data_IF_053744884109
#
_entry.id   IF_053744884109
#
_cell.length_a   1.000
_cell.length_b   1.000
_cell.length_c   1.000
_cell.angle_alpha   90.00
_cell.angle_beta   90.00
_cell.angle_gamma   90.00
#
_symmetry.space_group_name_H-M   'P 1'
#
loop_
_entity.id
_entity.type
_entity.pdbx_description
1 polymer ?
#
# COMPACT_ATOMS: atom_id res chain seq x y z
N UNK A 1 19.73 -7.68 2.07
CA UNK A 1 19.90 -7.39 0.66
C UNK A 1 18.08 -6.17 1.30
N UNK A 2 17.19 -5.92 2.42
CA UNK A 2 16.55 -5.78 2.82
C UNK A 2 17.11 -4.86 4.59
N UNK A 3 17.94 -4.64 4.70
CA UNK A 3 18.22 -3.84 5.95
C UNK A 3 18.50 -2.14 5.11
N UNK A 4 18.25 -2.33 3.77
CA UNK A 4 18.21 -1.14 3.51
C UNK A 4 16.80 -0.46 3.04
N UNK A 5 15.91 -1.46 3.19
CA UNK A 5 14.28 -0.72 3.37
C UNK A 5 14.00 -0.73 4.56
N UNK A 6 14.12 -1.23 5.62
CA UNK A 6 13.90 -1.09 6.51
C UNK A 6 14.59 0.72 7.34
N UNK A 7 15.92 0.14 6.72
CA UNK A 7 16.71 2.13 6.90
C UNK A 7 15.66 2.87 5.77
N UNK A 8 15.44 2.55 4.45
CA UNK A 8 14.65 3.51 3.29
C UNK A 8 13.33 4.45 3.71
N UNK A 9 12.56 3.26 4.76
CA UNK A 9 11.13 4.00 5.44
C UNK A 9 11.75 5.05 6.26
N UNK A 10 12.75 4.53 6.83
CA UNK A 10 13.21 4.85 8.43
C UNK A 10 13.74 6.50 8.22
N UNK A 11 14.55 6.69 7.33
CA UNK A 11 15.74 7.54 6.96
C UNK A 11 15.19 8.59 5.73
N UNK A 12 14.26 8.36 5.14
CA UNK A 12 13.31 9.65 4.02
C UNK A 12 12.47 10.09 4.91
N UNK A 13 12.53 9.97 6.76
CA UNK A 13 11.11 10.27 7.43
C UNK A 13 11.27 11.84 7.69
N UNK A 14 12.67 12.15 7.45
CA UNK A 14 12.53 14.10 8.26
C UNK A 14 12.90 15.05 7.06
N UNK A 15 12.81 14.83 5.93
CA UNK A 15 13.45 16.10 5.17
C UNK A 15 12.45 15.48 3.25
N UNK A 16 11.94 16.40 2.84
CA UNK A 16 11.39 16.66 1.40
C UNK A 16 11.39 15.62 0.66
N UNK A 17 10.93 15.15 0.03
CA UNK A 17 10.76 14.37 -0.84
C UNK A 17 10.95 14.58 -2.07
N UNK A 18 12.94 14.53 -2.55
CA UNK A 18 13.19 14.25 -3.39
C UNK A 18 13.17 13.74 -4.65
N UNK A 19 13.59 14.19 -6.01
CA UNK A 19 12.95 13.71 -7.14
C UNK A 19 13.76 11.97 -7.35
N UNK A 20 14.94 11.94 -6.61
CA UNK A 20 15.84 10.53 -6.54
C UNK A 20 14.45 9.71 -5.83
N UNK A 21 14.13 9.67 -4.72
CA UNK A 21 13.59 9.11 -3.80
C UNK A 21 11.82 9.03 -4.46
N UNK A 22 11.80 9.62 -5.22
CA UNK A 22 10.34 9.76 -6.33
C UNK A 22 10.90 8.38 -7.00
N UNK A 23 12.02 8.42 -7.85
CA UNK A 23 12.22 7.37 -9.15
C UNK A 23 12.12 6.14 -7.87
N UNK A 24 13.08 6.16 -7.10
CA UNK A 24 13.36 5.09 -6.42
C UNK A 24 12.12 4.15 -5.72
N UNK A 25 10.95 4.99 -5.26
CA UNK A 25 10.00 4.73 -5.07
C UNK A 25 8.91 3.84 -5.78
N UNK A 26 9.37 4.37 -6.92
CA UNK A 26 8.57 3.93 -7.67
C UNK A 26 8.44 2.23 -8.58
N UNK A 27 10.01 2.67 -8.63
CA UNK A 27 11.10 1.58 -9.14
C UNK A 27 10.62 -0.17 -8.02
N UNK A 28 10.71 0.44 -6.35
CA UNK A 28 10.60 -0.71 -5.39
C UNK A 28 9.36 -0.85 -5.28
N UNK A 29 8.01 -0.06 -5.50
CA UNK A 29 6.90 -0.36 -5.64
C UNK A 29 6.26 -1.12 -6.67
N UNK A 30 7.27 -1.09 -8.26
CA UNK A 30 6.79 -1.80 -9.04
C UNK A 30 7.21 -3.49 -8.74
N UNK A 31 8.66 -3.34 -8.35
CA UNK A 31 9.02 -4.75 -8.08
C UNK A 31 8.03 -5.64 -6.98
N UNK A 32 7.70 -4.63 -5.87
CA UNK A 32 6.75 -5.69 -4.32
C UNK A 32 5.44 -5.35 -4.71
N UNK A 33 4.77 -4.83 -5.61
CA UNK A 33 3.34 -4.33 -5.55
C UNK A 33 2.91 -4.97 -6.83
N UNK A 34 3.48 -4.12 -8.41
CA UNK A 34 3.17 -4.62 -9.56
C UNK A 34 3.39 -6.01 -9.39
N UNK A 35 4.44 -6.22 -9.95
CA UNK A 35 5.10 -7.86 -10.39
C UNK A 35 3.97 -9.18 -9.79
N UNK A 36 3.98 -8.90 -8.44
CA UNK A 36 3.26 -10.43 -7.51
C UNK A 36 1.76 -10.01 -8.19
N UNK A 37 1.15 -8.76 -7.85
CA UNK A 37 -0.19 -8.70 -8.37
C UNK A 37 -0.52 -9.29 -9.87
N UNK A 38 0.49 -8.86 -10.45
CA UNK A 38 0.37 -8.92 -12.01
C UNK A 38 0.21 -11.11 -12.33
N UNK A 39 1.16 -11.59 -11.62
CA UNK A 39 1.56 -12.65 -11.29
C UNK A 39 0.56 -13.52 -10.52
N UNK A 40 -0.18 -12.72 -9.23
CA UNK A 40 -1.06 -13.80 -9.24
C UNK A 40 -2.27 -13.62 -9.60
N UNK A 41 -2.88 -12.61 -10.54
CA UNK A 41 -4.12 -12.37 -11.66
C UNK A 41 -3.75 -13.36 -12.55
N UNK A 42 -2.45 -13.46 -12.86
CA UNK A 42 -2.24 -14.40 -14.32
C UNK A 42 -2.89 -15.50 -13.97
N UNK A 43 -2.23 -16.19 -12.63
CA UNK A 43 -2.25 -17.79 -12.42
C UNK A 43 -3.66 -18.02 -11.92
N UNK A 44 -4.71 -16.80 -11.38
CA UNK A 44 -5.78 -17.20 -11.15
C UNK A 44 -6.46 -17.22 -12.80
N UNK A 45 -6.12 -16.35 -13.46
CA UNK A 45 -7.02 -16.35 -14.79
C UNK A 45 -6.73 -17.80 -15.67
N UNK A 46 -5.31 -18.41 -15.35
CA UNK A 46 -4.73 -19.73 -16.10
C UNK A 46 -5.72 -20.84 -15.31
N UNK A 47 -5.96 -20.77 -13.99
CA UNK A 47 -6.94 -21.55 -13.35
C UNK A 47 -7.84 -21.37 -13.55
N UNK A 48 -8.65 -20.41 -13.94
CA UNK A 48 -9.93 -20.33 -14.02
C UNK A 48 -10.71 -21.11 -15.73
N UNK A 49 -9.61 -20.89 -16.32
CA UNK A 49 -9.72 -20.95 -17.87
C UNK A 49 -8.97 -22.03 -18.08
N UNK A 50 -7.99 -22.96 -17.43
CA UNK A 50 -8.02 -24.63 -17.45
C UNK A 50 -9.27 -25.49 -17.34
N UNK A 51 -10.20 -25.23 -17.02
CA UNK A 51 -11.00 -25.25 -17.34
C UNK A 51 -12.16 -25.36 -18.97
N UNK A 52 -11.31 -24.83 -19.85
CA UNK A 52 -12.45 -24.41 -20.85
C UNK A 52 -11.33 -24.24 -22.28
N UNK A 53 -11.73 -24.18 -23.63
CA UNK A 53 -11.05 -23.80 -24.80
C UNK A 53 -10.23 -22.66 -24.15
N UNK A 54 -9.51 -22.73 -24.79
CA UNK A 54 -8.13 -21.20 -24.25
C UNK A 54 -8.18 -20.48 -25.00
N UNK A 55 -8.55 -19.46 -25.20
CA UNK A 55 -8.28 -18.38 -26.05
C UNK A 55 -6.72 -17.05 -25.55
N UNK A 56 -5.81 -17.45 -25.55
CA UNK A 56 -4.57 -16.74 -25.41
C UNK A 56 -4.75 -14.94 -25.61
N UNK A 57 -5.52 -14.66 -26.43
CA UNK A 57 -5.11 -13.43 -26.66
C UNK A 57 -6.56 -12.86 -25.98
N UNK A 58 -7.62 -12.92 -25.51
CA UNK A 58 -8.01 -12.67 -24.02
C UNK A 58 -7.39 -12.76 -22.74
N UNK A 59 -6.69 -13.87 -22.73
CA UNK A 59 -5.81 -13.60 -21.42
C UNK A 59 -4.98 -12.76 -21.76
N UNK A 60 -4.27 -12.30 -22.40
CA UNK A 60 -2.92 -11.59 -22.87
C UNK A 60 -3.41 -10.11 -22.71
N UNK A 61 -4.76 -9.94 -23.04
CA UNK A 61 -5.53 -8.51 -23.01
C UNK A 61 -5.88 -8.02 -21.56
N UNK A 62 -6.08 -9.09 -20.92
CA UNK A 62 -6.64 -9.03 -19.01
C UNK A 62 -5.41 -8.57 -18.74
N UNK A 63 -4.49 -9.66 -18.32
CA UNK A 63 -3.14 -9.06 -18.01
C UNK A 63 -2.29 -8.19 -18.26
N UNK A 64 -2.54 -7.59 -19.42
CA UNK A 64 -2.44 -6.55 -19.77
C UNK A 64 -2.48 -5.24 -18.99
N UNK A 65 -3.68 -5.50 -19.45
CA UNK A 65 -4.96 -4.27 -18.74
C UNK A 65 -4.46 -4.20 -17.10
N UNK A 66 -4.32 -5.44 -16.62
CA UNK A 66 -4.06 -5.33 -15.21
C UNK A 66 -3.11 -4.72 -14.92
N UNK A 67 -2.10 -5.17 -15.76
CA UNK A 67 -0.37 -4.85 -15.40
C UNK A 67 -0.42 -3.10 -15.70
N UNK A 68 -1.32 -2.48 -16.73
CA UNK A 68 -1.18 -1.23 -17.26
C UNK A 68 -1.63 -0.64 -16.34
N UNK A 69 -2.69 -0.89 -15.32
CA UNK A 69 -3.48 -0.61 -13.95
C UNK A 69 -2.57 -0.69 -12.69
N UNK A 70 -1.71 -1.12 -12.57
CA UNK A 70 -1.27 -1.44 -11.23
C UNK A 70 -0.30 -0.39 -11.88
N UNK A 71 0.51 -0.65 -12.91
CA UNK A 71 1.27 0.43 -12.81
C UNK A 71 1.47 1.62 -12.64
N UNK A 72 0.23 2.44 -13.70
CA UNK A 72 -0.77 3.89 -13.19
C UNK A 72 -0.95 3.93 -12.13
N UNK A 73 -1.58 3.11 -10.90
CA UNK A 73 -1.87 3.24 -9.90
C UNK A 73 -0.43 3.51 -9.14
N UNK A 74 0.47 3.05 -8.83
CA UNK A 74 1.58 3.12 -8.61
C UNK A 74 2.13 4.30 -8.95
N UNK A 75 2.74 4.61 -10.12
CA UNK A 75 3.37 5.69 -10.52
C UNK A 75 2.39 6.78 -10.14
N UNK A 76 1.01 6.89 -10.36
CA UNK A 76 0.42 8.30 -9.64
C UNK A 76 0.46 8.37 -8.57
N UNK A 77 0.13 6.92 -7.26
CA UNK A 77 0.37 7.28 -5.74
C UNK A 77 1.51 8.00 -5.43
N UNK A 78 2.96 7.33 -6.21
CA UNK A 78 3.80 8.23 -5.38
C UNK A 78 4.25 9.41 -6.38
N UNK A 79 3.58 9.85 -7.13
CA UNK A 79 3.31 11.67 -7.73
C UNK A 79 3.11 12.45 -6.46
N UNK A 80 1.52 11.84 -6.51
CA UNK A 80 0.54 12.51 -5.50
C UNK A 80 0.88 12.88 -3.90
N UNK A 81 1.82 11.76 -3.65
CA UNK A 81 2.55 11.61 -2.55
C UNK A 81 3.85 12.58 -2.05
N UNK A 82 4.39 12.44 -3.60
CA UNK A 82 5.57 13.48 -3.92
C UNK A 82 4.86 15.20 -3.54
N UNK A 83 4.03 15.06 -4.05
CA UNK A 83 3.30 16.55 -4.52
C UNK A 83 2.81 16.85 -2.96
N UNK A 84 1.65 15.87 -2.34
CA UNK A 84 1.69 16.61 -1.47
C UNK A 84 2.57 16.54 -0.08
N UNK A 85 3.54 15.70 0.14
CA UNK A 85 4.47 16.05 0.94
C UNK A 85 5.18 17.17 0.69
N UNK A 86 5.65 17.91 -0.13
CA UNK A 86 6.40 18.99 -1.04
C UNK A 86 5.15 20.31 -0.55
N UNK A 87 4.23 19.68 -0.92
CA UNK A 87 3.19 21.21 -0.64
C UNK A 87 3.03 21.43 1.18
N UNK A 88 3.34 20.74 2.00
CA UNK A 88 2.86 20.16 3.20
C UNK A 88 4.53 21.38 4.29
N UNK A 89 5.23 20.86 3.23
CA UNK A 89 6.42 21.62 3.82
C UNK A 89 6.89 22.06 4.87
N UNK A 90 5.71 22.67 5.65
CA UNK A 90 6.54 23.61 6.53
C UNK A 90 6.53 22.77 8.25
N UNK A 91 5.41 22.08 7.87
CA UNK A 91 5.05 21.38 9.37
C UNK A 91 4.74 20.12 9.48
N UNK A 92 5.36 19.64 8.42
CA UNK A 92 5.29 17.57 8.47
C UNK A 92 5.50 16.79 9.84
N UNK A 93 4.06 16.65 10.27
CA UNK A 93 3.84 15.37 11.06
C UNK A 93 3.46 14.28 10.99
N UNK A 94 3.81 13.29 11.54
CA UNK A 94 3.82 11.96 11.40
C UNK A 94 2.27 11.38 10.72
N UNK A 95 1.06 12.10 11.61
CA UNK A 95 -0.45 12.45 11.26
C UNK A 95 -0.61 13.07 9.52
N UNK A 96 -0.41 13.79 9.10
CA UNK A 96 0.20 14.68 8.22
C UNK A 96 0.62 13.43 6.94
N UNK A 97 1.26 12.51 7.51
CA UNK A 97 1.92 11.75 6.25
C UNK A 97 1.51 10.29 5.89
N UNK A 98 1.00 9.93 7.66
CA UNK A 98 -0.19 9.16 7.23
C UNK A 98 -1.26 9.45 6.09
N UNK A 99 -1.98 10.66 6.42
CA UNK A 99 -2.97 11.43 5.61
C UNK A 99 -2.64 10.91 4.11
N UNK A 100 -1.66 12.08 3.70
CA UNK A 100 -0.72 12.12 2.91
C UNK A 100 -0.62 10.70 1.48
N UNK A 101 -0.40 9.75 2.81
CA UNK A 101 0.11 8.47 2.28
C UNK A 101 -1.57 7.49 1.49
N UNK A 102 -2.34 7.83 2.60
CA UNK A 102 -4.03 7.40 2.55
C UNK A 102 -4.27 8.15 1.49
N UNK A 103 -4.16 9.34 1.16
CA UNK A 103 -4.99 10.35 0.11
C UNK A 103 -4.00 9.98 -1.18
N UNK A 104 -3.00 9.48 -0.88
CA UNK A 104 -2.05 9.63 -2.83
C UNK A 104 -3.33 8.05 -2.69
N UNK A 105 -2.81 7.22 -2.38
CA UNK A 105 -3.08 5.80 -2.43
C UNK A 105 -4.73 5.58 -3.12
N UNK A 106 -5.78 6.42 -1.96
CA UNK A 106 -7.00 6.63 -2.78
C UNK A 106 -7.49 7.50 -3.86
N UNK A 107 -6.87 8.36 -4.23
CA UNK A 107 -6.89 9.21 -5.38
C UNK A 107 -6.52 8.35 -6.91
N UNK A 108 -5.21 7.67 -6.31
CA UNK A 108 -4.60 7.02 -7.86
C UNK A 108 -5.00 5.78 -7.89
N UNK A 109 -5.95 5.26 -7.21
CA UNK A 109 -6.59 3.49 -7.40
C UNK A 109 -7.71 4.29 -7.94
N UNK A 110 -8.81 5.28 -7.50
CA UNK A 110 -9.41 5.65 -8.36
C UNK A 110 -9.36 6.28 -9.63
N UNK A 111 -8.39 6.71 -10.41
CA UNK A 111 -8.16 7.14 -11.30
C UNK A 111 -7.63 6.52 -12.18
N UNK A 112 -6.95 5.47 -11.67
CA UNK A 112 -6.98 3.87 -12.75
C UNK A 112 -8.11 3.12 -12.54
N UNK A 113 -8.92 3.03 -11.61
CA UNK A 113 -10.40 2.56 -11.64
C UNK A 113 -11.33 3.38 -12.78
N UNK A 114 -11.27 4.56 -12.71
CA UNK A 114 -11.81 4.91 -14.07
C UNK A 114 -11.08 5.04 -15.34
N UNK A 115 -9.96 5.03 -15.60
CA UNK A 115 -8.90 5.10 -16.81
C UNK A 115 -9.17 3.35 -17.14
N UNK A 116 -9.05 2.82 -16.53
CA UNK A 116 -8.62 0.97 -16.88
C UNK A 116 -10.07 0.10 -16.87
N UNK A 117 -10.83 -0.40 -18.44
CA UNK A 117 -11.88 -0.61 -17.85
C UNK A 117 -12.37 -2.31 -17.90
N UNK A 118 -11.56 -2.36 -16.80
CA UNK A 118 -11.64 -3.47 -16.07
C UNK A 118 -13.30 -3.95 -15.47
N UNK A 119 -14.33 -3.40 -15.87
CA UNK A 119 -15.69 -3.47 -15.12
C UNK A 119 -15.51 -2.02 -13.88
N UNK A 120 -16.38 -0.99 -14.92
CA UNK A 120 -16.64 0.41 -13.62
C UNK A 120 -17.93 -0.09 -13.03
N UNK A 121 -17.47 -0.66 -12.00
CA UNK A 121 -19.01 -0.94 -10.86
C UNK A 121 -17.96 -0.04 -9.84
N UNK A 122 -19.61 0.72 -9.16
CA UNK A 122 -19.65 1.79 -7.79
C UNK A 122 -18.07 0.59 -6.87
N UNK A 123 -17.94 -0.62 -6.89
CA UNK A 123 -16.97 -1.48 -6.24
C UNK A 123 -15.50 -0.89 -6.56
N UNK A 124 -15.49 -0.73 -7.61
CA UNK A 124 -13.72 -0.81 -8.81
C UNK A 124 -13.66 0.59 -8.51
N UNK A 125 -14.68 1.71 -8.55
CA UNK A 125 -14.58 3.01 -8.63
C UNK A 125 -14.40 3.74 -6.88
N UNK A 126 -15.00 3.34 -6.23
CA UNK A 126 -15.01 4.12 -4.57
C UNK A 126 -14.71 3.23 -3.47
N UNK A 127 -15.10 1.77 -3.62
CA UNK A 127 -15.02 1.25 -2.10
C UNK A 127 -13.59 0.26 -2.38
N UNK A 128 -12.83 -0.04 -3.64
CA UNK A 128 -11.67 -0.66 -3.55
C UNK A 128 -10.41 0.51 -3.13
N UNK A 129 -10.70 1.53 -3.87
CA UNK A 129 -9.62 3.05 -3.41
C UNK A 129 -9.46 3.00 -2.26
N UNK A 130 -11.36 3.70 -1.31
CA UNK A 130 -10.82 3.46 0.08
C UNK A 130 -10.29 2.18 0.82
N UNK A 131 -10.13 1.03 0.44
CA UNK A 131 -9.78 0.03 1.07
C UNK A 131 -8.13 0.26 1.13
N UNK A 132 -8.17 0.21 -0.42
CA UNK A 132 -6.66 0.54 -0.48
C UNK A 132 -6.19 1.87 0.28
N UNK A 133 -6.74 2.91 0.45
CA UNK A 133 -6.39 3.67 1.23
C UNK A 133 -5.98 3.18 2.76
N UNK A 134 -7.08 2.67 2.98
CA UNK A 134 -6.74 2.53 4.63
C UNK A 134 -5.79 1.21 4.95
N UNK A 135 -5.65 0.47 3.58
CA UNK A 135 -4.84 -0.40 3.92
C UNK A 135 -3.36 -0.06 4.01
N UNK A 136 -3.25 0.49 2.66
CA UNK A 136 -1.62 1.60 3.07
C UNK A 136 -1.57 2.55 4.11
N UNK A 137 -2.36 2.95 4.92
CA UNK A 137 -2.05 3.49 5.85
C UNK A 137 -2.00 2.79 7.38
N UNK A 138 -2.63 1.33 7.12
CA UNK A 138 -2.13 0.87 8.25
C UNK A 138 -0.82 0.04 8.05
N UNK A 139 -0.28 -0.42 7.37
CA UNK A 139 1.30 -0.65 6.47
C UNK A 139 2.09 0.08 6.94
N UNK A 140 1.30 1.71 6.79
CA UNK A 140 2.13 3.03 7.59
C UNK A 140 2.30 2.71 8.36
N UNK A 141 0.97 2.45 9.29
CA UNK A 141 1.40 2.14 10.81
C UNK A 141 2.01 1.12 11.34
N UNK A 142 2.02 -0.11 10.60
CA UNK A 142 3.10 -1.07 11.07
C UNK A 142 4.79 -0.99 10.99
N UNK A 143 4.81 -0.11 9.99
CA UNK A 143 5.94 0.33 9.60
C UNK A 143 6.77 1.49 10.75
N UNK A 144 5.81 2.17 11.16
CA UNK A 144 6.49 2.98 12.16
C UNK A 144 5.71 2.81 13.15
N UNK A 145 6.06 1.68 14.38
CA UNK A 145 5.29 1.55 15.69
C UNK A 145 5.41 2.03 16.62
N UNK A 146 6.86 3.14 16.72
CA UNK A 146 7.20 4.45 17.92
C UNK A 146 6.11 5.35 17.70
N UNK A 147 6.11 6.12 16.72
CA UNK A 147 5.01 7.16 16.01
C UNK A 147 4.41 6.73 16.31
N UNK A 148 3.64 5.53 15.76
CA UNK A 148 2.20 5.24 15.45
C UNK A 148 1.60 4.42 16.58
N UNK A 149 2.00 4.38 18.05
CA UNK A 149 2.34 3.85 19.51
C UNK A 149 2.00 5.64 19.54
N UNK A 150 2.72 6.68 20.01
CA UNK A 150 2.28 7.80 19.51
C UNK A 150 1.15 8.51 19.35
N UNK A 151 1.17 8.58 17.71
CA UNK A 151 -0.34 8.61 17.59
C UNK A 151 -1.82 8.25 18.10
N UNK A 152 -1.43 6.80 18.30
CA UNK A 152 -2.59 5.74 18.76
C UNK A 152 -2.87 6.27 20.07
N UNK A 153 -2.08 6.74 20.75
CA UNK A 153 -2.69 7.11 22.00
C UNK A 153 -3.07 8.45 22.20
N UNK A 154 -2.43 9.17 21.35
CA UNK A 154 -2.87 10.72 21.90
C UNK A 154 -4.28 10.94 20.90
N UNK A 155 -4.47 10.26 19.69
CA UNK A 155 -5.53 10.75 19.09
C UNK A 155 -6.64 9.99 19.63
N UNK A 156 -6.61 8.69 19.77
CA UNK A 156 -7.67 7.32 20.12
C UNK A 156 -7.50 6.66 21.59
N UNK A 157 -6.86 7.46 22.10
CA UNK A 157 -6.92 7.19 23.96
C UNK A 157 -7.57 5.92 24.12
N UNK A 158 -8.61 6.01 24.07
CA UNK A 158 -10.05 4.71 24.43
C UNK A 158 -9.93 3.76 23.30
N UNK A 159 -9.10 3.54 22.39
CA UNK A 159 -9.42 2.40 21.17
C UNK A 159 -7.87 2.36 21.39
N UNK A 160 -6.99 2.89 21.70
CA UNK A 160 -5.52 2.56 22.21
C UNK A 160 -5.59 1.68 23.19
N UNK A 161 -6.33 2.28 24.44
CA UNK A 161 -6.75 0.86 25.91
C UNK A 161 -7.36 -0.21 25.46
N UNK A 162 -8.02 -0.16 24.47
CA UNK A 162 -9.23 -1.39 24.54
C UNK A 162 -8.17 -1.75 23.24
N UNK A 163 -7.47 -1.87 22.51
CA UNK A 163 -6.56 -2.79 21.69
C UNK A 163 -5.36 -3.34 22.75
N UNK A 164 -4.78 -2.39 23.84
CA UNK A 164 -3.78 -3.01 24.61
C UNK A 164 -4.19 -3.93 25.84
N UNK A 165 -5.78 -3.51 25.36
CA UNK A 165 -6.50 -4.47 27.06
C UNK A 165 -6.48 -6.24 26.54
N UNK A 166 -7.23 -5.99 25.04
CA UNK A 166 -7.33 -7.07 23.93
C UNK A 166 -6.40 -7.72 23.47
N UNK A 167 -4.58 -7.24 23.58
CA UNK A 167 -3.94 -8.24 23.25
C UNK A 167 -3.01 -8.57 24.55
N UNK A 168 -3.22 -7.86 25.86
CA UNK A 168 -2.94 -8.61 26.30
C UNK A 168 -3.87 -9.94 27.21
N UNK A 169 -5.28 -9.95 27.22
CA UNK A 169 -5.84 -10.76 27.32
C UNK A 169 -5.74 -12.03 26.11
N UNK A 170 -5.72 -11.75 24.62
CA UNK A 170 -5.26 -12.64 23.46
C UNK A 170 -3.71 -13.13 24.20
N UNK A 171 -3.21 -12.65 25.14
CA UNK A 171 -1.95 -12.73 24.95
C UNK A 171 -0.80 -13.01 23.29
N UNK A 172 -0.98 -12.25 22.99
CA UNK A 172 -1.05 -11.71 21.88
C UNK A 172 0.68 -10.91 21.61
N UNK A 173 1.33 -10.61 22.87
CA UNK A 173 2.64 -10.32 22.59
C UNK A 173 3.31 -11.48 22.48
N UNK A 174 2.99 -12.53 22.67
CA UNK A 174 3.94 -13.93 22.52
C UNK A 174 4.10 -13.85 20.80
N UNK A 175 3.09 -13.71 20.12
CA UNK A 175 3.19 -13.66 18.53
C UNK A 175 3.48 -12.39 18.09
N UNK A 176 3.81 -11.38 18.72
CA UNK A 176 4.42 -10.06 17.97
C UNK A 176 5.78 -11.03 17.56
N UNK A 177 6.59 -11.25 18.14
CA UNK A 177 7.64 -11.62 16.61
C UNK A 177 7.62 -12.60 15.87
N UNK A 178 6.58 -13.47 15.67
CA UNK A 178 6.03 -14.57 14.66
C UNK A 178 5.46 -13.29 13.39
N UNK A 179 4.63 -12.32 14.19
CA UNK A 179 3.78 -11.26 13.11
C UNK A 179 5.17 -10.45 12.48
N UNK A 180 6.07 -10.55 13.55
CA UNK A 180 7.06 -9.66 12.51
C UNK A 180 7.86 -10.59 12.05
N UNK A 181 7.66 -11.54 12.16
CA UNK A 181 8.93 -12.60 11.20
C UNK A 181 7.88 -13.07 9.68
N UNK A 182 6.82 -13.35 10.13
CA UNK A 182 5.85 -13.45 8.81
C UNK A 182 5.80 -11.96 7.78
N UNK A 183 5.48 -10.83 8.44
CA UNK A 183 6.03 -9.75 7.89
C UNK A 183 7.34 -9.68 7.06
N UNK A 184 7.92 -10.89 7.94
CA UNK A 184 9.71 -10.35 7.49
C UNK A 184 9.85 -11.97 6.13
N UNK A 185 8.97 -12.84 6.53
CA UNK A 185 9.10 -13.78 5.58
C UNK A 185 8.46 -13.95 4.77
N UNK A 186 6.73 -13.24 4.18
CA UNK A 186 6.29 -12.75 3.47
C UNK A 186 6.95 -11.83 2.20
N UNK A 187 8.61 -11.54 2.66
CA UNK A 187 9.41 -10.50 2.02
C UNK A 187 10.54 -11.48 1.01
#
# INVERSE_FOLDING_TARGET
>A
MFSIVYDYYVYNFRNNMNKKTLLQNIQNDFVCVTLPQTTIHTAAILITVGNTNFDKGEVMKQVGIKTASSVTTIVGRNILKFALLNLVKKNMTFEKQLYCRMASCYAASTISGLVFPVKRTYQTVLVTPILKGITSGIIFLLQNPKESTKFMRYRFPHEFAAITNLTKALKLNNYRPQLISVLNALN
#
